data_IF_062209120907
#
_entry.id   IF_062209120907
#
_cell.length_a   1.000
_cell.length_b   1.000
_cell.length_c   1.000
_cell.angle_alpha   90.00
_cell.angle_beta   90.00
_cell.angle_gamma   90.00
#
_symmetry.space_group_name_H-M   'P 1'
#
loop_
_entity.id
_entity.type
_entity.pdbx_description
1 polymer ?
#
# COMPACT_ATOMS: atom_id res chain seq x y z
N UNK A 1 -36.66 -5.46 -16.93
CA UNK A 1 -35.40 -6.19 -15.63
C UNK A 1 -34.94 -4.41 -15.21
N UNK A 2 -34.82 -4.33 -14.15
CA UNK A 2 -34.14 -2.98 -13.25
C UNK A 2 -32.81 -3.34 -13.96
N UNK A 3 -32.20 -2.51 -14.14
CA UNK A 3 -31.03 -2.46 -14.65
C UNK A 3 -30.27 -1.81 -13.68
N UNK A 4 -30.66 -1.27 -12.16
CA UNK A 4 -30.49 -1.27 -11.22
C UNK A 4 -29.36 -1.89 -10.20
N UNK A 5 -29.66 -3.67 -10.66
CA UNK A 5 -28.92 -4.70 -9.87
C UNK A 5 -27.70 -5.18 -10.16
N UNK A 6 -27.27 -4.56 -11.16
CA UNK A 6 -25.47 -5.40 -11.66
C UNK A 6 -24.36 -5.80 -10.56
N UNK A 7 -24.23 -4.42 -10.14
CA UNK A 7 -23.48 -4.60 -8.70
C UNK A 7 -23.92 -5.27 -7.49
N UNK A 8 -24.98 -4.83 -7.31
CA UNK A 8 -25.57 -5.86 -5.60
C UNK A 8 -25.43 -7.25 -6.56
N UNK A 9 -25.44 -7.95 -7.53
CA UNK A 9 -25.89 -9.19 -7.92
C UNK A 9 -24.36 -9.61 -8.33
N UNK A 10 -23.19 -8.88 -8.31
CA UNK A 10 -22.13 -8.95 -8.87
C UNK A 10 -20.87 -8.06 -8.06
N UNK A 11 -20.83 -8.00 -7.28
CA UNK A 11 -20.12 -6.59 -6.65
C UNK A 11 -18.32 -6.93 -6.85
N UNK A 12 -18.03 -8.25 -6.52
CA UNK A 12 -16.70 -8.96 -6.75
C UNK A 12 -16.71 -9.21 -8.59
N UNK A 13 -15.90 -8.30 -8.80
CA UNK A 13 -14.82 -8.80 -9.82
C UNK A 13 -13.86 -9.35 -10.33
N UNK A 14 -12.97 -9.75 -9.37
CA UNK A 14 -11.75 -9.93 -9.51
C UNK A 14 -11.29 -11.05 -8.45
N UNK A 15 -10.60 -12.11 -8.98
CA UNK A 15 -10.24 -13.52 -7.96
C UNK A 15 -9.02 -12.55 -6.94
N UNK A 16 -9.35 -12.65 -5.38
CA UNK A 16 -8.35 -12.02 -4.21
C UNK A 16 -7.19 -12.63 -4.37
N UNK A 17 -6.87 -13.21 -5.44
CA UNK A 17 -5.53 -14.00 -5.81
C UNK A 17 -4.78 -13.63 -7.02
N UNK A 18 -5.40 -12.68 -7.18
CA UNK A 18 -5.20 -12.62 -8.87
C UNK A 18 -4.94 -10.97 -9.36
N UNK A 19 -4.23 -10.31 -10.45
CA UNK A 19 -4.10 -9.01 -10.74
C UNK A 19 -5.61 -8.67 -10.88
N UNK A 20 -5.73 -7.48 -10.08
CA UNK A 20 -7.25 -6.67 -10.18
C UNK A 20 -7.26 -6.59 -11.94
N UNK A 21 -7.99 -6.78 -12.62
CA UNK A 21 -8.10 -5.86 -13.70
C UNK A 21 -9.21 -5.90 -14.54
N UNK A 22 -10.43 -5.82 -13.34
CA UNK A 22 -11.74 -4.65 -13.82
C UNK A 22 -11.86 -4.11 -12.69
N UNK A 23 -12.67 -2.92 -13.03
CA UNK A 23 -13.46 -1.97 -11.71
C UNK A 23 -14.43 -2.04 -11.79
N UNK A 24 -15.84 -1.72 -11.10
CA UNK A 24 -17.33 -0.71 -11.28
C UNK A 24 -16.12 0.71 -11.90
N UNK A 25 -16.92 1.48 -12.05
CA UNK A 25 -16.95 2.78 -12.59
C UNK A 25 -17.77 3.29 -11.38
N UNK A 26 -17.23 4.22 -10.72
CA UNK A 26 -18.01 4.97 -9.44
C UNK A 26 -18.31 6.41 -10.13
N UNK A 27 -19.46 7.17 -10.00
CA UNK A 27 -19.97 8.45 -10.19
C UNK A 27 -18.91 9.58 -9.36
N UNK A 28 -19.07 10.70 -9.35
CA UNK A 28 -18.49 12.00 -8.73
C UNK A 28 -18.83 11.87 -7.16
N UNK A 29 -20.13 10.77 -6.51
CA UNK A 29 -20.51 10.68 -5.36
C UNK A 29 -19.69 9.42 -4.72
N UNK A 30 -19.33 8.66 -5.25
CA UNK A 30 -18.54 7.35 -5.36
C UNK A 30 -19.45 6.10 -5.41
N UNK A 31 -20.90 6.29 -5.64
CA UNK A 31 -21.06 5.32 -5.87
C UNK A 31 -20.95 4.00 -7.46
N UNK A 32 -21.15 3.04 -7.50
CA UNK A 32 -21.50 2.20 -8.24
C UNK A 32 -22.17 2.65 -9.59
N UNK A 33 -21.65 2.93 -10.83
CA UNK A 33 -22.49 3.05 -12.33
C UNK A 33 -22.82 1.28 -12.69
N UNK A 34 -23.19 1.85 -13.95
CA UNK A 34 -23.79 0.18 -14.19
C UNK A 34 -22.32 -0.39 -14.90
N UNK A 35 -21.55 0.63 -15.08
CA UNK A 35 -20.28 0.00 -15.65
C UNK A 35 -18.75 -0.72 -15.75
N UNK A 36 -18.44 -1.54 -16.43
CA UNK A 36 -17.80 -2.34 -15.91
C UNK A 36 -16.08 -1.93 -16.62
N UNK A 37 -14.97 -1.70 -16.01
CA UNK A 37 -13.87 -0.76 -16.55
C UNK A 37 -12.80 -2.08 -16.98
N UNK A 38 -12.52 -1.94 -17.95
CA UNK A 38 -11.19 -3.31 -17.94
C UNK A 38 -9.88 -2.70 -17.75
N UNK A 39 -9.61 -2.26 -16.86
CA UNK A 39 -8.45 -2.14 -15.87
C UNK A 39 -8.21 -2.13 -14.65
N UNK A 40 -7.17 -2.06 -14.30
CA UNK A 40 -7.01 -1.34 -12.71
C UNK A 40 -7.62 -0.68 -12.12
N UNK A 41 -8.09 -0.44 -11.36
CA UNK A 41 -8.55 0.84 -10.98
C UNK A 41 -7.19 1.48 -10.31
N UNK A 42 -7.29 3.05 -10.57
CA UNK A 42 -6.45 3.42 -9.69
C UNK A 42 -6.46 4.11 -8.67
N UNK A 43 -5.48 4.35 -8.35
CA UNK A 43 -6.06 5.11 -6.92
C UNK A 43 -6.33 6.81 -6.78
N UNK A 44 -7.33 6.68 -6.00
CA UNK A 44 -7.73 8.14 -5.89
C UNK A 44 -8.25 8.70 -4.49
N UNK A 45 -8.24 9.58 -4.59
CA UNK A 45 -8.32 10.38 -3.37
C UNK A 45 -10.14 10.36 -2.95
N UNK A 46 -10.75 9.67 -2.66
CA UNK A 46 -12.22 9.67 -2.37
C UNK A 46 -12.29 10.56 -0.95
N UNK A 47 -12.97 11.41 -0.34
CA UNK A 47 -13.10 11.68 0.85
C UNK A 47 -14.82 10.93 1.19
N UNK A 48 -15.08 9.83 1.16
CA UNK A 48 -16.24 9.13 1.88
C UNK A 48 -17.09 9.60 2.57
N UNK A 49 -16.56 11.09 3.44
CA UNK A 49 -17.05 11.85 4.86
C UNK A 49 -17.27 12.74 4.39
N UNK A 50 -18.63 13.59 4.33
CA UNK A 50 -18.87 14.84 4.46
C UNK A 50 -18.74 15.73 5.22
N UNK A 51 -17.67 16.69 4.82
CA UNK A 51 -17.13 17.91 5.96
C UNK A 51 -18.24 18.15 7.16
N UNK A 52 -17.72 17.84 8.37
CA UNK A 52 -19.27 18.33 8.76
C UNK A 52 -19.28 20.01 9.09
N UNK A 53 -20.48 20.05 9.43
CA UNK A 53 -21.46 21.51 9.09
C UNK A 53 -20.37 21.63 10.42
N UNK A 54 -19.76 22.87 10.13
CA UNK A 54 -19.46 23.84 11.55
C UNK A 54 -20.46 24.49 12.23
N UNK A 55 -20.86 23.69 13.24
CA UNK A 55 -21.64 24.69 13.98
C UNK A 55 -20.69 26.19 14.92
N UNK A 56 -22.13 26.90 14.74
CA UNK A 56 -21.66 28.35 15.25
C UNK A 56 -21.62 27.78 16.42
N UNK A 57 -20.60 27.54 17.30
CA UNK A 57 -20.32 27.81 18.69
C UNK A 57 -19.88 29.01 19.18
N UNK A 58 -20.79 29.81 19.80
CA UNK A 58 -20.36 30.83 20.23
C UNK A 58 -19.49 31.22 21.82
N UNK A 59 -18.66 29.78 22.30
CA UNK A 59 -18.18 29.50 22.94
C UNK A 59 -16.31 29.33 22.75
N UNK A 60 -15.82 29.70 23.17
CA UNK A 60 -14.22 29.74 23.38
C UNK A 60 -14.02 28.25 24.15
N UNK A 61 -14.05 27.33 23.35
CA UNK A 61 -13.67 25.90 23.61
C UNK A 61 -12.79 25.75 22.30
N UNK A 62 -11.43 25.85 22.99
CA UNK A 62 -10.25 25.15 21.69
C UNK A 62 -10.40 24.07 21.46
N UNK A 63 -11.40 23.48 20.67
CA UNK A 63 -11.24 22.81 19.60
C UNK A 63 -9.52 22.34 19.26
N UNK A 64 -9.29 21.16 20.06
CA UNK A 64 -7.89 20.34 19.96
C UNK A 64 -8.28 20.15 18.31
N UNK A 65 -7.88 20.83 17.35
CA UNK A 65 -7.86 20.71 15.98
C UNK A 65 -6.47 19.46 15.98
N UNK A 66 -6.82 18.07 15.91
CA UNK A 66 -5.94 17.69 15.26
C UNK A 66 -5.76 17.83 13.95
N UNK A 67 -4.78 18.67 14.08
CA UNK A 67 -3.74 19.23 13.27
C UNK A 67 -3.25 18.05 12.54
N UNK A 68 -3.82 17.26 11.49
CA UNK A 68 -3.16 15.94 10.86
C UNK A 68 -2.10 16.80 9.66
N UNK A 69 -1.19 17.08 10.54
CA UNK A 69 0.19 17.23 10.38
C UNK A 69 0.46 18.04 8.96
N UNK A 70 1.05 19.46 8.64
CA UNK A 70 1.03 20.07 7.88
C UNK A 70 1.02 19.69 6.44
N UNK A 71 1.44 18.31 6.24
CA UNK A 71 1.19 17.47 4.89
C UNK A 71 0.21 17.04 4.79
N UNK A 72 -1.03 16.56 5.72
CA UNK A 72 -2.04 15.97 5.49
C UNK A 72 -3.65 16.27 5.94
N UNK A 73 -3.65 17.23 6.12
CA UNK A 73 -4.91 18.44 6.32
C UNK A 73 -5.32 18.42 4.81
N UNK A 74 -6.60 18.05 5.05
CA UNK A 74 -8.05 17.48 3.79
C UNK A 74 -8.30 18.87 3.48
N UNK A 75 -8.32 20.17 4.76
CA UNK A 75 -8.14 20.98 4.03
C UNK A 75 -6.84 22.47 3.51
N UNK A 76 -5.83 22.10 3.87
CA UNK A 76 -5.05 22.74 3.22
C UNK A 76 -4.00 22.32 2.39
N UNK A 77 -4.67 20.83 1.75
CA UNK A 77 -4.16 19.72 1.23
C UNK A 77 -3.29 20.59 -0.05
N UNK A 78 -2.28 21.05 -0.85
CA UNK A 78 -1.30 21.00 -1.30
C UNK A 78 -0.89 20.07 -2.43
N UNK A 79 -1.60 18.87 -1.05
CA UNK A 79 -0.24 17.85 -1.88
C UNK A 79 -1.34 16.58 -1.41
N UNK A 80 -1.37 15.57 -3.23
CA UNK A 80 -2.18 14.39 -3.42
C UNK A 80 -1.20 13.80 -3.97
N UNK A 81 -1.48 12.32 -2.33
CA UNK A 81 0.00 11.45 -2.94
C UNK A 81 -0.88 10.96 -4.07
N UNK A 82 -2.02 10.68 -4.58
CA UNK A 82 -2.75 9.42 -5.51
C UNK A 82 -1.44 9.53 -6.54
N UNK A 83 -1.13 10.16 -7.39
CA UNK A 83 -0.31 10.34 -8.17
C UNK A 83 1.24 9.66 -8.05
N UNK A 84 1.58 9.95 -6.73
CA UNK A 84 2.99 8.96 -6.76
C UNK A 84 2.53 7.56 -6.26
N UNK A 85 1.44 7.57 -5.86
CA UNK A 85 1.15 6.01 -5.39
C UNK A 85 0.75 4.84 -6.76
N UNK A 86 0.37 5.48 -8.00
CA UNK A 86 -0.36 5.16 -8.93
C UNK A 86 1.25 5.06 -9.66
N UNK A 87 1.99 5.97 -9.84
CA UNK A 87 3.40 5.71 -10.24
C UNK A 87 4.63 4.56 -9.64
N UNK A 88 4.64 4.12 -8.12
CA UNK A 88 4.87 3.37 -7.54
C UNK A 88 4.65 2.18 -8.26
N UNK A 89 2.94 2.11 -8.02
CA UNK A 89 2.75 0.85 -8.54
C UNK A 89 3.12 0.54 -9.97
N UNK A 90 2.63 1.21 -10.74
CA UNK A 90 3.34 1.44 -12.06
C UNK A 90 4.85 0.38 -12.38
N UNK A 91 5.86 1.18 -11.99
CA UNK A 91 6.91 0.47 -11.81
C UNK A 91 7.56 -0.48 -10.72
N UNK A 92 6.30 -0.57 -9.77
CA UNK A 92 6.24 -2.07 -9.18
C UNK A 92 5.80 -3.22 -10.01
N UNK A 93 4.75 -2.81 -10.71
CA UNK A 93 4.09 -3.79 -12.02
C UNK A 93 4.98 -3.83 -12.97
N UNK A 94 5.63 -3.02 -13.82
CA UNK A 94 6.99 -3.39 -14.44
C UNK A 94 8.01 -4.11 -14.18
N UNK A 95 8.59 -3.86 -12.86
CA UNK A 95 9.37 -4.45 -12.00
C UNK A 95 9.02 -6.01 -12.21
N UNK A 96 7.63 -7.14 -11.89
CA UNK A 96 7.05 -7.71 -11.30
C UNK A 96 6.74 -8.51 -12.53
N UNK A 97 6.56 -7.75 -14.00
CA UNK A 97 6.84 -8.46 -15.30
C UNK A 97 8.19 -8.89 -15.41
N UNK A 98 9.17 -8.85 -15.06
CA UNK A 98 10.63 -9.13 -15.34
C UNK A 98 10.40 -10.73 -15.82
N UNK A 99 10.73 -11.29 -16.52
CA UNK A 99 10.24 -12.82 -16.32
C UNK A 99 11.70 -13.95 -15.87
N UNK A 100 12.88 -12.93 -15.81
CA UNK A 100 14.01 -14.03 -15.23
C UNK A 100 13.99 -12.91 -13.54
N UNK A 101 14.52 -13.98 -12.99
CA UNK A 101 14.97 -13.54 -11.62
C UNK A 101 15.74 -12.93 -11.03
N UNK A 102 16.68 -12.90 -11.91
CA UNK A 102 18.02 -12.89 -11.41
C UNK A 102 18.00 -11.09 -12.18
N UNK A 103 17.20 -11.00 -12.97
CA UNK A 103 17.18 -9.40 -13.72
C UNK A 103 16.47 -8.37 -12.58
N UNK A 104 15.88 -9.15 -11.16
CA UNK A 104 15.02 -8.40 -10.40
C UNK A 104 16.13 -7.20 -9.94
N UNK A 105 17.09 -7.30 -9.97
CA UNK A 105 17.81 -6.57 -8.51
C UNK A 105 18.08 -6.56 -7.17
N UNK A 106 17.28 -7.92 -7.02
CA UNK A 106 17.35 -8.00 -5.69
C UNK A 106 18.25 -9.15 -4.68
N UNK A 107 18.26 -9.30 -4.05
CA UNK A 107 19.24 -10.80 -3.24
C UNK A 107 18.47 -11.67 -3.76
N UNK A 108 19.81 -13.01 -3.52
CA UNK A 108 18.73 -14.06 -3.87
C UNK A 108 17.72 -14.91 -3.46
N UNK A 109 18.14 -14.53 -1.71
CA UNK A 109 17.02 -14.59 -0.89
C UNK A 109 15.28 -14.02 -1.05
N UNK A 110 15.75 -12.85 -1.45
CA UNK A 110 14.69 -12.42 -2.10
C UNK A 110 13.84 -13.02 -3.29
N UNK A 111 14.82 -12.86 -3.83
CA UNK A 111 14.34 -13.68 -5.38
C UNK A 111 13.69 -14.97 -4.74
N UNK A 112 14.15 -15.82 -4.27
CA UNK A 112 13.72 -17.26 -3.72
C UNK A 112 12.45 -17.21 -3.32
N UNK A 113 11.82 -16.43 -1.89
CA UNK A 113 10.97 -15.90 -1.31
C UNK A 113 9.82 -15.58 -2.27
N UNK A 114 9.90 -14.36 -2.98
CA UNK A 114 9.35 -14.06 -4.30
C UNK A 114 8.36 -15.37 -5.18
N UNK A 115 9.64 -15.63 -5.52
CA UNK A 115 9.38 -17.20 -6.56
C UNK A 115 7.93 -17.71 -5.22
N UNK A 116 8.68 -17.93 -4.29
CA UNK A 116 7.85 -19.22 -3.70
C UNK A 116 6.52 -18.71 -3.34
N UNK A 117 6.77 -16.74 -2.53
CA UNK A 117 4.78 -16.12 -2.27
C UNK A 117 4.17 -16.45 -3.92
N UNK A 118 5.10 -16.15 -4.91
CA UNK A 118 3.97 -16.12 -6.12
C UNK A 118 3.67 -17.06 -6.62
N UNK A 119 4.31 -17.94 -6.59
CA UNK A 119 4.03 -19.56 -7.58
C UNK A 119 3.71 -20.65 -6.96
N UNK A 120 3.80 -20.76 -5.43
CA UNK A 120 3.99 -22.07 -4.73
C UNK A 120 2.34 -22.38 -4.69
N UNK A 121 2.42 -23.80 -4.91
CA UNK A 121 1.09 -24.32 -4.61
C UNK A 121 0.62 -24.59 -3.13
N UNK A 122 -0.19 -23.55 -2.50
CA UNK A 122 -0.09 -23.93 -1.13
C UNK A 122 -1.54 -24.96 -0.84
N UNK A 123 -1.95 -25.66 0.14
CA UNK A 123 -2.92 -26.52 0.46
C UNK A 123 -3.74 -26.04 0.63
N UNK A 124 -3.52 -24.83 2.25
CA UNK A 124 -4.60 -24.54 2.65
C UNK A 124 -4.66 -23.34 2.83
N UNK A 125 -3.78 -22.68 2.54
CA UNK A 125 -3.44 -20.58 2.43
C UNK A 125 -2.37 -20.35 1.58
N UNK A 126 -3.24 -20.09 0.90
CA UNK A 126 -2.86 -18.53 -0.22
C UNK A 126 -2.83 -17.34 -0.25
N UNK A 127 -1.22 -16.72 -0.24
CA UNK A 127 -1.17 -15.15 0.05
C UNK A 127 -2.71 -14.35 -0.98
N UNK A 128 -3.13 -13.69 -0.69
CA UNK A 128 -4.07 -12.62 -1.69
C UNK A 128 -3.44 -11.58 -2.68
N UNK A 129 -3.47 -11.36 -3.30
CA UNK A 129 -2.63 -10.17 -4.36
C UNK A 129 -1.94 -9.32 -3.67
N UNK A 130 -3.09 -8.44 -3.33
CA UNK A 130 -2.82 -7.12 -2.32
C UNK A 130 -1.71 -7.42 -1.52
N UNK A 131 -1.68 -8.62 -0.55
CA UNK A 131 -0.40 -8.72 0.40
C UNK A 131 0.90 -9.28 -0.22
N UNK A 132 1.01 -9.60 -0.92
CA UNK A 132 2.08 -9.99 -1.97
C UNK A 132 2.80 -8.66 -2.68
N UNK A 133 1.89 -7.71 -3.06
CA UNK A 133 1.66 -6.22 -3.39
C UNK A 133 2.30 -5.72 -2.99
N UNK A 134 1.70 -5.03 -1.83
CA UNK A 134 2.17 -4.99 -0.19
C UNK A 134 3.71 -5.06 0.05
N UNK A 135 4.25 -6.04 0.17
CA UNK A 135 5.43 -6.62 0.22
C UNK A 135 6.81 -6.15 -0.72
N UNK A 136 5.96 -6.97 -1.80
CA UNK A 136 6.74 -6.07 -3.71
C UNK A 136 6.84 -4.87 -3.01
N UNK A 137 5.98 -3.78 -3.17
CA UNK A 137 6.60 -2.15 -3.01
C UNK A 137 7.45 -1.92 -2.12
N UNK A 138 7.64 -2.81 -0.74
CA UNK A 138 8.47 -2.48 0.34
C UNK A 138 9.95 -2.98 0.03
N UNK A 139 10.08 -4.27 -1.03
CA UNK A 139 11.27 -4.79 -1.51
C UNK A 139 11.71 -3.85 -2.07
N UNK A 140 10.82 -3.35 -3.75
CA UNK A 140 11.22 -2.32 -4.54
C UNK A 140 11.54 -1.35 -4.28
N UNK A 141 11.25 -0.68 -3.13
CA UNK A 141 11.58 0.68 -2.29
C UNK A 141 12.75 -0.21 -1.76
N UNK A 142 13.54 -0.98 -1.08
CA UNK A 142 14.58 -1.29 -0.69
C UNK A 142 15.70 -1.54 -1.11
N UNK A 143 15.05 -2.87 -2.05
CA UNK A 143 16.43 -3.37 -2.80
C UNK A 143 16.90 -2.83 -4.27
N UNK A 144 15.56 -2.36 -5.01
CA UNK A 144 15.53 -2.28 -6.56
C UNK A 144 15.71 -0.23 -6.97
N UNK A 145 15.04 0.19 -5.66
CA UNK A 145 15.08 1.72 -6.13
C UNK A 145 16.11 2.42 -6.13
N UNK A 146 16.84 2.52 -5.20
CA UNK A 146 18.11 2.99 -4.92
C UNK A 146 19.19 2.99 -6.17
N UNK A 147 18.75 1.97 -7.11
CA UNK A 147 19.72 1.60 -8.46
C UNK A 147 18.72 2.24 -9.61
N UNK A 148 17.77 2.43 -9.53
CA UNK A 148 17.09 3.15 -10.23
C UNK A 148 16.71 5.08 -10.40
N UNK A 149 16.60 5.69 -11.74
CA UNK A 149 17.02 6.97 -11.23
C UNK A 149 15.49 7.25 -10.95
N UNK A 150 14.01 7.02 -11.16
CA UNK A 150 12.52 7.03 -11.09
C UNK A 150 12.59 6.49 -9.46
N UNK A 151 13.29 5.25 -8.96
CA UNK A 151 13.38 4.94 -7.74
C UNK A 151 14.11 6.06 -7.14
N UNK A 152 14.90 6.33 -6.82
CA UNK A 152 15.47 7.69 -6.39
C UNK A 152 14.50 9.01 -5.78
N UNK A 153 14.42 9.03 -7.06
CA UNK A 153 12.76 10.15 -6.82
C UNK A 153 12.05 9.44 -5.74
N UNK A 154 11.74 9.00 -5.81
CA UNK A 154 10.56 8.57 -4.80
C UNK A 154 11.50 7.84 -3.14
N UNK A 155 12.38 7.46 -3.05
CA UNK A 155 13.23 7.66 -1.44
C UNK A 155 13.39 8.97 -1.86
N UNK A 156 13.50 10.56 -2.23
CA UNK A 156 13.63 11.54 -1.55
C UNK A 156 12.40 11.92 -1.12
N UNK A 157 11.28 11.88 -2.34
CA UNK A 157 9.74 12.38 -2.07
C UNK A 157 9.39 11.83 -0.52
N UNK A 158 9.86 9.99 0.08
CA UNK A 158 9.64 9.35 1.34
C UNK A 158 10.51 10.27 2.27
N UNK A 159 11.54 10.62 2.43
CA UNK A 159 12.74 11.21 3.18
C UNK A 159 11.87 12.54 3.12
N UNK A 160 11.53 13.31 3.16
CA UNK A 160 11.10 14.69 2.61
C UNK A 160 9.32 14.55 3.35
N UNK A 161 8.58 13.42 3.16
CA UNK A 161 7.35 13.74 3.84
C UNK A 161 7.81 12.76 5.54
N UNK A 162 8.63 11.63 5.59
CA UNK A 162 9.14 11.23 6.96
C UNK A 162 9.71 12.95 7.55
N UNK A 163 10.45 13.73 6.83
CA UNK A 163 11.57 14.61 8.05
C UNK A 163 10.17 15.79 8.15
N UNK A 164 9.33 15.75 7.23
CA UNK A 164 7.57 16.76 7.69
C UNK A 164 7.35 16.15 9.21
N UNK A 165 7.31 14.83 8.79
CA UNK A 165 6.26 14.51 9.57
C UNK A 165 6.89 13.84 11.67
N UNK A 166 8.47 13.36 10.75
CA UNK A 166 8.89 12.92 12.60
C UNK A 166 10.39 12.64 11.65
N UNK A 167 11.16 13.80 11.84
CA UNK A 167 12.83 13.75 11.33
C UNK A 167 13.09 12.74 12.01
N UNK A 168 13.18 11.82 12.83
CA UNK A 168 13.78 10.70 14.00
C UNK A 168 13.58 9.41 13.48
N UNK A 169 12.25 9.54 12.24
CA UNK A 169 12.05 8.19 12.51
C UNK A 169 11.34 7.49 10.99
N UNK A 170 12.27 7.17 10.06
CA UNK A 170 11.80 6.80 8.71
C UNK A 170 10.84 5.78 8.71
N UNK A 171 10.07 5.71 8.12
CA UNK A 171 7.91 5.31 8.11
C UNK A 171 7.96 4.70 6.46
N UNK A 172 7.69 4.15 6.65
CA UNK A 172 6.83 3.07 5.41
C UNK A 172 5.35 3.33 5.49
N UNK A 173 4.36 3.89 5.53
CA UNK A 173 3.05 2.99 5.65
C UNK A 173 2.76 2.45 4.09
N UNK A 174 2.04 1.32 4.52
CA UNK A 174 1.46 0.23 4.05
C UNK A 174 -0.15 0.20 3.92
N UNK A 175 -1.01 1.08 3.15
CA UNK A 175 -2.79 0.79 3.33
C UNK A 175 -3.11 -0.05 3.02
N UNK A 176 -4.15 -1.16 3.78
CA UNK A 176 -4.57 -2.41 3.30
C UNK A 176 -5.98 -2.00 4.09
N UNK A 177 -6.87 -2.33 3.22
CA UNK A 177 -8.34 -2.94 3.45
C UNK A 177 -8.51 -3.28 4.39
N UNK A 178 -9.68 -3.01 5.42
CA UNK A 178 -9.87 -4.34 6.47
C UNK A 178 -10.58 -5.58 5.87
N UNK A 179 -9.56 -6.72 6.92
CA UNK A 179 -10.24 -8.29 6.76
C UNK A 179 -8.54 -8.70 5.23
N UNK A 180 -8.08 -7.70 4.87
CA UNK A 180 -7.30 -8.15 3.78
C UNK A 180 -5.91 -8.88 4.61
N UNK A 181 -5.74 -9.31 5.64
CA UNK A 181 -4.80 -10.11 6.35
C UNK A 181 -3.43 -9.36 6.71
N UNK A 182 -4.12 -8.24 7.08
CA UNK A 182 -2.45 -7.03 7.43
C UNK A 182 -1.41 -7.80 8.02
N UNK A 183 -1.73 -8.52 9.23
CA UNK A 183 -1.28 -9.98 10.06
C UNK A 183 -0.13 -10.60 8.69
N UNK A 184 -0.29 -11.38 8.00
CA UNK A 184 0.30 -11.40 7.02
C UNK A 184 1.25 -11.20 6.11
N UNK A 185 0.91 -9.50 5.89
CA UNK A 185 2.06 -9.11 5.22
C UNK A 185 3.20 -8.66 6.13
N UNK A 186 2.31 -8.53 7.66
CA UNK A 186 3.91 -8.06 8.94
C UNK A 186 4.55 -9.53 9.23
N UNK A 187 4.47 -10.44 8.83
CA UNK A 187 5.00 -12.22 9.02
C UNK A 187 5.58 -11.80 7.95
N UNK A 188 5.47 -11.72 6.68
CA UNK A 188 6.04 -12.22 5.09
C UNK A 188 7.17 -11.02 5.10
N UNK A 189 7.25 -9.55 5.85
CA UNK A 189 8.06 -8.47 5.88
C UNK A 189 9.41 -8.98 7.38
N UNK A 190 8.88 -9.32 8.12
CA UNK A 190 9.81 -10.08 9.20
C UNK A 190 10.41 -11.46 8.20
N UNK A 191 10.10 -12.06 7.76
CA UNK A 191 10.49 -13.42 6.96
C UNK A 191 11.41 -12.56 5.72
N UNK A 192 11.30 -11.77 5.34
CA UNK A 192 12.48 -11.17 3.93
C UNK A 192 13.20 -10.45 5.35
N UNK A 193 12.70 -9.95 5.89
CA UNK A 193 14.02 -8.69 6.82
C UNK A 193 15.29 -10.06 7.65
N UNK A 194 14.77 -10.97 8.15
CA UNK A 194 15.62 -11.88 9.06
C UNK A 194 16.06 -12.74 7.98
N UNK A 195 15.63 -13.08 7.19
CA UNK A 195 16.48 -14.20 6.17
C UNK A 195 17.22 -13.57 6.01
N UNK A 196 17.45 -12.00 4.81
CA UNK A 196 18.49 -11.49 4.06
C UNK A 196 19.22 -11.00 5.45
N UNK A 197 18.64 -10.60 6.44
CA UNK A 197 19.42 -9.79 8.03
C UNK A 197 21.02 -11.12 8.40
N UNK A 198 20.26 -12.66 8.14
CA UNK A 198 21.46 -13.64 8.66
C UNK A 198 22.38 -14.12 7.55
N UNK A 199 21.77 -14.19 6.26
CA UNK A 199 22.34 -14.21 5.47
C UNK A 199 23.74 -13.20 4.50
N UNK A 200 23.54 -11.97 5.26
CA UNK A 200 23.65 -10.77 4.64
C UNK A 200 24.79 -10.02 6.41
N UNK A 201 25.08 -10.56 6.93
CA UNK A 201 25.25 -9.71 8.09
C UNK A 201 26.08 -8.33 8.29
N UNK A 202 26.69 -8.27 7.38
CA UNK A 202 27.42 -6.90 7.02
C UNK A 202 26.42 -5.97 6.32
N UNK A 203 24.96 -6.13 6.08
CA UNK A 203 24.12 -5.26 5.66
C UNK A 203 23.75 -4.42 6.60
N UNK A 204 23.65 -3.33 5.78
CA UNK A 204 22.78 -1.94 7.33
C UNK A 204 20.80 -2.21 6.30
N UNK A 205 20.47 -2.72 5.07
CA UNK A 205 19.52 -2.66 4.74
C UNK A 205 18.48 -3.75 5.74
N UNK A 206 18.93 -4.44 5.85
CA UNK A 206 17.91 -5.41 6.77
C UNK A 206 18.21 -5.59 8.29
N UNK A 207 17.38 -6.47 8.83
CA UNK A 207 17.13 -6.36 10.12
C UNK A 207 17.07 -7.82 10.66
N UNK A 208 17.20 -7.55 12.04
CA UNK A 208 17.30 -8.97 13.16
C UNK A 208 16.28 -8.72 13.48
N UNK A 209 15.98 -7.66 14.19
CA UNK A 209 15.34 -7.17 15.52
C UNK A 209 13.69 -6.39 15.30
N UNK A 210 13.01 -6.59 16.04
CA UNK A 210 11.45 -6.36 15.46
C UNK A 210 10.61 -5.95 16.43
N UNK A 211 10.09 -5.02 16.59
CA UNK A 211 9.21 -3.82 17.53
C UNK A 211 7.56 -4.52 17.37
N UNK A 212 6.70 -5.04 17.75
CA UNK A 212 5.43 -4.92 17.01
C UNK A 212 4.74 -4.37 17.92
N UNK A 213 4.27 -3.06 17.68
CA UNK A 213 3.14 -2.02 18.26
C UNK A 213 1.56 -2.85 18.12
N UNK A 214 0.82 -3.27 18.73
CA UNK A 214 -0.50 -3.25 17.90
C UNK A 214 -1.44 -2.24 19.15
N UNK A 215 -2.75 -1.97 18.88
CA UNK A 215 -3.79 -1.41 19.30
C UNK A 215 -3.80 -2.06 20.96
N UNK A 216 -4.38 -1.78 22.34
CA UNK A 216 -4.43 -2.58 23.23
C UNK A 216 -6.00 -3.46 23.35
N UNK A 217 -6.31 -4.48 23.50
CA UNK A 217 -7.66 -4.91 23.20
C UNK A 217 -8.23 -4.90 24.91
N UNK A 218 -9.09 -3.59 24.48
CA UNK A 218 -9.94 -3.24 25.83
C UNK A 218 -10.82 -4.21 25.77
N UNK A 219 -11.14 -5.36 26.98
CA UNK A 219 -12.38 -6.30 26.89
C UNK A 219 -13.27 -5.43 27.91
#
# INVERSE_FOLDING_TARGET
>A
MNVNNLFFEKPILNSPYEYPSRHWELDAQGQPTQQIIEKRRRAEFITPIPKPKKRKTTTVQQDIVFDEGKGLSTQAQKYDPTPIINDLRYHVDKWRSIPNPNDWRVTPETARLLQHWRHHQFSTFRPFFCQIEALEAAIWLTEVAPHEKAGKDFLTHLANANNEANPNLMRLALKLATGTGKTTVMAMLIIWQTINAVRRPNSKKFTRGFLVVTPGITY
#
